data_IF_508914547539
#
_entry.id   IF_508914547539
#
_cell.length_a   1.000
_cell.length_b   1.000
_cell.length_c   1.000
_cell.angle_alpha   90.00
_cell.angle_beta   90.00
_cell.angle_gamma   90.00
#
_symmetry.space_group_name_H-M   'P 1'
#
loop_
_entity.id
_entity.type
_entity.pdbx_description
1 polymer ?
#
# COMPACT_ATOMS: atom_id res chain seq x y z
N UNK A 1 35.35 -8.12 12.83
CA UNK A 1 33.86 -7.57 11.81
C UNK A 1 34.38 -6.45 10.75
N UNK A 2 34.64 -6.47 9.72
CA UNK A 2 34.78 -5.68 8.61
C UNK A 2 33.70 -5.30 7.90
N UNK A 3 32.97 -3.88 7.61
CA UNK A 3 31.71 -3.44 7.14
C UNK A 3 32.11 -4.32 6.09
N UNK A 4 30.92 -4.86 5.99
CA UNK A 4 30.43 -5.60 4.63
C UNK A 4 30.02 -4.36 3.23
N UNK A 5 30.49 -4.36 2.35
CA UNK A 5 30.84 -3.48 1.02
C UNK A 5 28.95 -3.81 0.46
N UNK A 6 28.00 -2.80 0.25
CA UNK A 6 27.05 -2.64 -0.19
C UNK A 6 26.68 -3.33 -1.16
N UNK A 7 27.80 -3.33 -2.15
CA UNK A 7 27.89 -4.24 -3.44
C UNK A 7 27.98 -5.75 -3.58
N UNK A 8 28.50 -6.32 -1.97
CA UNK A 8 28.63 -7.64 -1.93
C UNK A 8 27.69 -8.15 -1.70
N UNK A 9 26.91 -7.43 -0.10
CA UNK A 9 25.68 -7.89 0.16
C UNK A 9 24.70 -8.39 -0.81
N UNK A 10 24.58 -7.23 -1.29
CA UNK A 10 23.41 -7.33 -2.70
C UNK A 10 23.53 -8.73 -3.71
N UNK A 11 24.62 -8.93 -3.23
CA UNK A 11 25.41 -10.26 -4.72
C UNK A 11 24.96 -11.53 -3.88
N UNK A 12 25.06 -11.47 -2.42
CA UNK A 12 24.59 -12.88 -1.89
C UNK A 12 23.46 -12.58 -1.61
N UNK A 13 22.73 -11.56 -1.65
CA UNK A 13 21.56 -12.10 -1.50
C UNK A 13 20.46 -12.27 -2.70
N UNK A 14 20.83 -12.19 -3.73
CA UNK A 14 20.49 -12.23 -5.42
C UNK A 14 20.46 -14.02 -5.70
N UNK A 15 21.88 -14.21 -4.92
CA UNK A 15 22.49 -15.84 -5.16
C UNK A 15 21.50 -16.64 -4.54
N UNK A 16 20.95 -16.40 -3.24
CA UNK A 16 20.28 -16.77 -2.39
C UNK A 16 18.39 -16.61 -2.90
N UNK A 17 18.34 -15.98 -3.26
CA UNK A 17 16.76 -15.73 -4.34
C UNK A 17 17.05 -16.65 -5.15
N UNK A 18 17.68 -16.80 -6.26
CA UNK A 18 17.87 -18.02 -7.44
C UNK A 18 17.91 -19.11 -7.40
N UNK A 19 18.43 -19.67 -5.69
CA UNK A 19 18.97 -20.87 -5.11
C UNK A 19 17.52 -20.86 -4.61
N UNK A 20 16.50 -20.20 -3.67
CA UNK A 20 15.20 -20.67 -3.44
C UNK A 20 14.23 -20.78 -4.12
N UNK A 21 14.71 -20.34 -5.34
CA UNK A 21 13.24 -20.61 -6.38
C UNK A 21 13.68 -21.56 -7.30
N UNK A 22 15.36 -22.46 -7.30
CA UNK A 22 15.31 -23.57 -7.89
C UNK A 22 15.22 -25.23 -7.39
N UNK A 23 14.48 -25.75 -7.96
CA UNK A 23 14.52 -27.12 -7.33
C UNK A 23 15.12 -28.34 -7.13
N UNK A 24 16.42 -27.67 -8.15
CA UNK A 24 17.49 -28.81 -8.46
C UNK A 24 18.65 -27.78 -7.64
N UNK A 25 19.74 -28.64 -7.25
CA UNK A 25 21.21 -28.28 -6.52
C UNK A 25 21.88 -27.68 -7.56
N UNK A 26 22.18 -26.14 -7.83
CA UNK A 26 23.08 -25.55 -8.71
C UNK A 26 23.92 -24.85 -8.37
N UNK A 27 25.11 -24.99 -9.49
CA UNK A 27 26.09 -25.09 -9.95
C UNK A 27 26.98 -23.66 -10.27
N UNK A 28 27.99 -22.82 -9.92
CA UNK A 28 28.19 -21.57 -10.00
C UNK A 28 28.38 -21.43 -11.31
N UNK A 29 28.40 -21.93 -12.68
CA UNK A 29 28.07 -21.80 -13.67
C UNK A 29 26.98 -21.33 -14.30
N UNK A 30 26.01 -22.30 -14.02
CA UNK A 30 24.35 -21.92 -13.75
C UNK A 30 23.93 -20.68 -13.09
N UNK A 31 24.36 -20.23 -11.74
CA UNK A 31 24.47 -19.39 -11.32
C UNK A 31 24.48 -18.13 -12.10
N UNK A 32 25.65 -18.26 -12.42
CA UNK A 32 26.66 -17.17 -13.01
C UNK A 32 25.71 -16.56 -14.44
N UNK A 33 25.10 -17.20 -14.82
CA UNK A 33 24.10 -16.84 -16.26
C UNK A 33 22.83 -16.57 -15.45
N UNK A 34 22.19 -16.95 -14.59
CA UNK A 34 21.16 -16.62 -13.84
C UNK A 34 21.15 -15.10 -12.96
N UNK A 35 22.44 -15.11 -12.54
CA UNK A 35 22.79 -13.52 -12.31
C UNK A 35 23.03 -12.26 -13.09
N UNK A 36 23.35 -12.78 -14.28
CA UNK A 36 23.68 -11.98 -15.29
C UNK A 36 22.19 -11.54 -16.49
N UNK A 37 21.51 -12.44 -16.08
CA UNK A 37 19.92 -12.43 -16.06
C UNK A 37 19.56 -11.37 -15.46
N UNK A 38 19.21 -10.61 -14.51
CA UNK A 38 19.45 -9.86 -13.08
C UNK A 38 20.42 -8.75 -13.07
N UNK A 39 20.84 -8.75 -14.52
CA UNK A 39 21.94 -7.71 -14.16
C UNK A 39 23.56 -7.78 -12.91
N UNK A 40 23.45 -9.00 -13.17
CA UNK A 40 24.53 -8.89 -11.99
C UNK A 40 25.84 -9.67 -12.51
N UNK A 41 26.36 -8.60 -13.23
CA UNK A 41 27.86 -9.70 -14.49
C UNK A 41 28.61 -10.30 -13.60
N UNK A 42 28.98 -10.89 -13.23
CA UNK A 42 30.11 -11.50 -12.35
C UNK A 42 30.42 -12.72 -13.35
N UNK A 43 31.84 -13.54 -13.05
CA UNK A 43 32.78 -14.43 -13.38
C UNK A 43 32.11 -15.69 -12.56
N UNK A 44 32.41 -16.97 -13.24
CA UNK A 44 32.08 -18.46 -12.49
C UNK A 44 33.15 -18.54 -11.42
N UNK A 45 34.20 -17.84 -11.15
CA UNK A 45 35.14 -17.73 -9.78
C UNK A 45 34.66 -16.67 -8.82
N UNK A 46 33.91 -15.54 -9.24
CA UNK A 46 33.37 -14.96 -8.28
C UNK A 46 31.98 -15.72 -7.49
N UNK A 47 31.11 -15.65 -8.31
CA UNK A 47 30.20 -16.72 -7.69
C UNK A 47 30.47 -17.34 -6.80
N UNK A 48 31.76 -18.79 -7.17
CA UNK A 48 31.86 -19.65 -6.38
C UNK A 48 32.97 -18.97 -4.57
N UNK A 49 33.11 -17.75 -5.04
CA UNK A 49 33.85 -17.01 -3.77
C UNK A 49 32.52 -16.95 -2.82
N UNK A 50 31.80 -16.37 -3.48
CA UNK A 50 30.20 -16.06 -2.81
C UNK A 50 29.77 -16.72 -1.75
N UNK A 51 29.47 -18.27 -3.17
CA UNK A 51 29.31 -19.42 -2.26
C UNK A 51 29.67 -19.81 -1.52
N UNK A 52 31.32 -19.53 -1.34
CA UNK A 52 31.81 -20.53 -0.41
C UNK A 52 31.53 -19.91 0.75
N UNK A 53 31.43 -18.48 1.22
CA UNK A 53 30.68 -17.28 1.94
C UNK A 53 30.00 -18.03 2.55
N UNK A 54 28.46 -17.76 1.36
CA UNK A 54 27.09 -18.53 1.68
C UNK A 54 27.41 -19.94 2.71
N UNK A 55 28.20 -20.72 2.09
CA UNK A 55 28.34 -22.32 2.98
C UNK A 55 28.97 -21.62 3.91
N UNK A 56 30.14 -20.84 4.46
CA UNK A 56 30.47 -20.37 5.56
C UNK A 56 29.65 -19.75 6.99
N UNK A 57 28.76 -19.27 6.80
CA UNK A 57 27.51 -18.69 7.41
C UNK A 57 26.74 -19.09 7.43
N UNK A 58 26.68 -20.47 6.23
CA UNK A 58 25.21 -21.83 6.69
C UNK A 58 24.31 -21.64 5.78
N UNK A 59 24.33 -20.64 5.30
CA UNK A 59 23.15 -20.57 4.32
C UNK A 59 22.98 -21.48 3.09
N UNK A 60 23.47 -21.97 2.79
CA UNK A 60 23.83 -22.60 1.71
C UNK A 60 24.64 -23.94 2.28
N UNK A 61 24.28 -25.24 1.43
CA UNK A 61 25.21 -26.44 1.44
C UNK A 61 25.62 -27.04 0.19
N UNK A 62 26.62 -27.05 0.25
CA UNK A 62 27.26 -28.14 -0.88
C UNK A 62 26.47 -29.31 -1.09
N UNK A 63 26.15 -30.00 -2.16
CA UNK A 63 25.53 -31.38 -2.50
C UNK A 63 26.47 -32.11 -3.98
N UNK A 64 27.44 -32.73 -3.66
CA UNK A 64 28.59 -33.17 -4.36
C UNK A 64 29.05 -32.63 -5.36
N UNK A 65 29.12 -32.68 -6.55
CA UNK A 65 29.34 -32.05 -7.81
C UNK A 65 28.32 -31.25 -8.79
N UNK A 66 26.60 -31.17 -7.79
CA UNK A 66 25.54 -31.04 -8.32
C UNK A 66 25.24 -29.42 -8.41
N UNK A 67 26.04 -28.84 -7.25
CA UNK A 67 26.39 -27.44 -6.66
C UNK A 67 25.27 -27.32 -5.25
N UNK A 68 24.98 -26.05 -4.86
CA UNK A 68 24.24 -25.79 -3.60
C UNK A 68 23.02 -25.71 -3.79
N UNK A 69 22.25 -26.17 -2.47
CA UNK A 69 21.15 -25.45 -1.66
C UNK A 69 21.06 -24.52 -0.65
N UNK A 70 19.98 -24.04 -0.64
CA UNK A 70 19.58 -23.56 0.67
C UNK A 70 19.20 -24.11 1.71
N UNK A 71 20.00 -23.94 2.94
CA UNK A 71 19.49 -24.61 4.02
C UNK A 71 18.26 -23.78 4.79
N UNK A 72 17.73 -24.55 6.04
CA UNK A 72 17.04 -23.69 6.44
C UNK A 72 17.28 -21.97 6.80
N UNK A 73 18.20 -21.79 7.43
CA UNK A 73 18.53 -20.70 7.72
C UNK A 73 18.69 -19.92 6.18
N UNK A 74 19.44 -19.96 5.26
CA UNK A 74 19.39 -19.44 4.29
C UNK A 74 17.88 -19.12 3.25
N UNK A 75 16.85 -20.60 3.44
CA UNK A 75 15.45 -19.90 3.23
C UNK A 75 15.01 -18.79 3.63
N UNK A 76 14.96 -18.74 5.18
CA UNK A 76 14.64 -17.71 6.00
C UNK A 76 15.28 -16.08 6.01
N UNK A 77 16.27 -16.28 5.53
CA UNK A 77 17.32 -15.05 5.21
C UNK A 77 16.98 -15.04 3.89
N UNK A 78 16.75 -15.51 2.60
CA UNK A 78 16.12 -15.39 1.22
C UNK A 78 14.89 -15.11 1.58
N UNK A 79 14.18 -15.10 2.47
CA UNK A 79 13.07 -14.37 2.60
C UNK A 79 13.05 -13.02 3.78
N UNK A 80 13.60 -13.04 4.37
CA UNK A 80 14.01 -11.97 5.13
C UNK A 80 14.41 -10.96 4.08
N UNK A 81 15.49 -11.09 3.31
CA UNK A 81 15.89 -10.73 2.29
C UNK A 81 15.29 -9.63 0.98
N UNK A 82 13.96 -10.37 0.70
CA UNK A 82 12.86 -10.33 0.26
C UNK A 82 12.49 -9.40 0.82
N UNK A 83 12.06 -8.90 2.13
CA UNK A 83 11.66 -8.38 2.71
C UNK A 83 11.87 -7.23 2.64
N UNK A 84 13.26 -7.16 2.64
CA UNK A 84 14.43 -5.55 2.39
C UNK A 84 13.91 -5.26 0.65
N UNK A 85 13.91 -5.86 0.02
CA UNK A 85 13.50 -6.11 -1.69
C UNK A 85 12.22 -5.70 -1.07
N UNK A 86 11.03 -6.00 -0.92
CA UNK A 86 9.36 -5.56 -0.26
C UNK A 86 9.53 -3.45 0.16
N UNK A 87 11.23 -3.61 0.77
CA UNK A 87 10.96 -1.93 1.07
C UNK A 87 10.58 -0.97 -0.14
N UNK A 88 9.48 0.10 0.06
CA UNK A 88 9.30 0.64 -1.09
C UNK A 88 8.72 0.02 -2.27
N UNK A 89 8.25 -1.56 -2.28
CA UNK A 89 7.22 -1.65 -3.23
C UNK A 89 5.60 -1.19 -3.35
N UNK A 90 5.38 -1.47 -2.03
CA UNK A 90 4.00 -0.39 -1.64
C UNK A 90 4.12 0.82 -2.60
N UNK A 91 4.96 1.40 -1.60
CA UNK A 91 4.87 2.96 -2.46
C UNK A 91 5.29 3.04 -4.02
N UNK A 92 6.04 2.58 -4.69
CA UNK A 92 6.66 2.44 -6.00
C UNK A 92 4.78 1.47 -6.77
N UNK A 93 4.55 1.08 -6.18
CA UNK A 93 3.27 0.50 -6.61
C UNK A 93 1.83 1.82 -6.89
N UNK A 94 1.96 1.83 -5.77
CA UNK A 94 1.01 3.23 -5.55
C UNK A 94 1.27 4.68 -6.50
N UNK A 95 2.52 4.74 -6.62
CA UNK A 95 3.12 5.80 -7.79
C UNK A 95 2.51 5.29 -9.00
N UNK A 96 2.76 3.88 -9.57
CA UNK A 96 2.33 3.82 -10.72
C UNK A 96 1.07 3.60 -10.92
N UNK A 97 0.36 3.68 -10.00
CA UNK A 97 -1.20 3.66 -10.13
C UNK A 97 -1.89 5.50 -10.05
N UNK A 98 -0.68 5.84 -9.54
CA UNK A 98 -1.08 7.68 -9.55
C UNK A 98 -0.98 8.22 -10.98
N UNK A 99 0.57 8.03 -11.53
CA UNK A 99 0.88 7.62 -13.11
C UNK A 99 -0.55 7.50 -14.15
N UNK A 100 -1.20 6.38 -13.85
CA UNK A 100 -1.92 5.71 -14.45
C UNK A 100 -3.70 5.98 -14.17
N UNK A 101 -3.63 6.80 -13.09
CA UNK A 101 -4.87 7.87 -12.70
C UNK A 101 -5.67 8.68 -13.42
N UNK A 102 -6.17 8.85 -14.54
CA UNK A 102 -6.18 9.49 -15.66
C UNK A 102 -8.10 10.48 -15.22
N UNK A 103 -8.43 10.41 -14.53
CA UNK A 103 -9.37 10.90 -13.69
C UNK A 103 -9.51 12.44 -14.24
N UNK A 104 -11.08 12.73 -14.72
CA UNK A 104 -10.68 14.06 -14.74
C UNK A 104 -12.10 14.69 -13.90
N UNK A 105 -11.79 15.32 -12.87
CA UNK A 105 -13.19 16.05 -12.08
C UNK A 105 -14.03 17.20 -12.53
N UNK A 106 -13.43 17.65 -13.88
CA UNK A 106 -14.89 18.77 -14.56
C UNK A 106 -15.89 17.78 -15.49
N UNK A 107 -15.15 17.05 -15.66
CA UNK A 107 -16.12 15.66 -16.58
C UNK A 107 -16.56 14.46 -16.39
N UNK A 108 -15.70 13.81 -14.66
CA UNK A 108 -16.26 13.16 -14.03
C UNK A 108 -15.88 11.76 -15.39
N UNK A 109 -14.91 11.91 -15.44
CA UNK A 109 -14.65 10.57 -16.92
C UNK A 109 -13.02 10.41 -16.79
N UNK A 110 -12.50 9.29 -16.63
CA UNK A 110 -11.54 8.34 -16.87
C UNK A 110 -11.05 7.71 -16.06
N UNK A 111 -9.94 7.07 -15.96
CA UNK A 111 -9.09 5.69 -15.15
C UNK A 111 -9.47 6.29 -13.42
N UNK A 112 -9.73 5.49 -12.44
CA UNK A 112 -9.48 5.62 -11.34
C UNK A 112 -8.78 4.72 -10.66
N UNK A 113 -7.79 4.81 -9.93
CA UNK A 113 -7.28 3.99 -9.00
C UNK A 113 -7.93 3.03 -7.61
N UNK A 114 -8.25 1.86 -7.48
CA UNK A 114 -9.42 0.76 -6.56
C UNK A 114 -8.46 0.09 -5.94
N UNK A 115 -9.40 -0.33 -5.03
CA UNK A 115 -8.98 -1.21 -3.71
C UNK A 115 -9.95 -2.14 -4.32
N UNK A 116 -9.92 -3.88 -3.99
CA UNK A 116 -10.51 -4.74 -4.28
C UNK A 116 -10.96 -5.34 -2.84
N UNK A 117 -12.05 -5.34 -2.27
CA UNK A 117 -11.87 -6.51 -0.85
C UNK A 117 -12.75 -7.43 -1.70
N UNK A 118 -12.73 -8.61 -0.88
CA UNK A 118 -13.60 -9.59 -1.09
C UNK A 118 -14.25 -10.10 0.21
N UNK A 119 -15.11 -10.53 0.47
CA UNK A 119 -16.15 -10.84 1.27
C UNK A 119 -17.07 -12.09 1.16
N UNK A 120 -17.25 -13.35 2.23
CA UNK A 120 -18.39 -14.11 1.68
C UNK A 120 -19.83 -13.86 1.34
N UNK A 121 -20.60 -14.62 0.59
CA UNK A 121 -21.96 -14.17 0.10
C UNK A 121 -22.39 -13.86 1.29
N UNK A 122 -22.78 -14.61 2.42
CA UNK A 122 -23.29 -14.59 3.66
C UNK A 122 -23.56 -13.51 4.46
N UNK A 123 -21.81 -12.52 4.40
CA UNK A 123 -21.90 -11.87 5.36
C UNK A 123 -22.14 -10.39 4.25
N UNK A 124 -22.49 -10.76 2.49
CA UNK A 124 -21.95 -9.00 1.71
C UNK A 124 -23.18 -7.90 2.54
N UNK A 125 -24.38 -8.49 2.93
CA UNK A 125 -25.46 -7.28 3.22
C UNK A 125 -24.83 -6.31 4.78
N UNK A 126 -24.36 -7.60 5.84
CA UNK A 126 -23.58 -6.39 6.86
C UNK A 126 -22.62 -5.68 6.35
N UNK A 127 -22.11 -6.24 5.16
CA UNK A 127 -21.16 -5.54 4.63
C UNK A 127 -21.60 -3.45 4.31
N UNK A 128 -22.72 -4.15 3.49
CA UNK A 128 -23.69 -3.11 2.55
C UNK A 128 -23.42 -2.28 3.75
N UNK A 129 -24.36 -2.38 4.84
CA UNK A 129 -24.95 -1.97 5.88
C UNK A 129 -23.84 -0.97 6.51
N UNK A 130 -22.53 -1.52 6.36
CA UNK A 130 -21.31 -1.24 7.50
C UNK A 130 -20.92 -0.12 6.36
N UNK A 131 -20.79 0.07 5.19
CA UNK A 131 -20.10 0.28 4.15
C UNK A 131 -21.30 2.03 4.57
N UNK A 132 -22.31 1.77 3.98
CA UNK A 132 -22.88 2.75 3.75
C UNK A 132 -23.06 3.84 5.50
N UNK A 133 -23.35 3.12 6.28
CA UNK A 133 -22.87 3.81 7.52
C UNK A 133 -21.68 5.06 7.49
N UNK A 134 -20.23 4.21 7.20
CA UNK A 134 -19.45 4.88 6.72
C UNK A 134 -19.62 6.40 5.51
N UNK A 135 -19.98 5.73 4.46
CA UNK A 135 -19.91 6.90 3.87
C UNK A 135 -21.25 7.82 3.75
N UNK A 136 -22.38 7.57 4.60
CA UNK A 136 -23.45 8.38 5.20
C UNK A 136 -22.98 9.44 6.34
N UNK A 137 -21.65 8.70 7.17
CA UNK A 137 -20.89 10.07 7.95
C UNK A 137 -19.69 10.48 7.28
N UNK A 138 -19.40 10.25 5.75
CA UNK A 138 -18.18 11.20 5.21
C UNK A 138 -16.82 10.70 5.60
N UNK A 139 -16.63 9.58 6.26
CA UNK A 139 -15.77 9.20 6.64
C UNK A 139 -14.92 8.09 5.56
N UNK A 140 -15.17 7.90 4.39
CA UNK A 140 -14.45 7.19 3.39
C UNK A 140 -14.35 8.32 2.36
N UNK A 141 -13.49 7.58 1.43
CA UNK A 141 -13.05 8.61 0.57
C UNK A 141 -14.33 9.27 -0.76
N UNK A 142 -14.71 8.62 -0.76
CA UNK A 142 -15.54 8.56 -2.33
C UNK A 142 -16.93 7.80 -1.85
N UNK A 143 -17.93 8.35 -1.95
CA UNK A 143 -19.62 8.45 -1.86
C UNK A 143 -19.94 6.88 -2.49
N UNK A 144 -19.16 6.25 -2.55
CA UNK A 144 -19.89 4.79 -3.71
C UNK A 144 -18.91 3.82 -3.52
N UNK A 145 -19.39 3.01 -3.73
CA UNK A 145 -18.96 1.52 -3.95
C UNK A 145 -19.03 0.57 -5.00
N UNK A 146 -18.69 -0.33 -5.95
CA UNK A 146 -19.17 -1.22 -6.39
C UNK A 146 -19.09 -2.72 -6.37
N UNK A 147 -19.75 -3.61 -6.64
CA UNK A 147 -19.66 -4.86 -6.47
C UNK A 147 -19.17 -5.73 -7.94
N UNK A 148 -18.53 -6.62 -7.59
CA UNK A 148 -18.27 -7.38 -8.68
C UNK A 148 -18.39 -9.12 -8.58
N UNK A 149 -18.46 -9.89 -9.16
CA UNK A 149 -18.43 -11.47 -9.07
C UNK A 149 -17.57 -11.89 -9.79
N UNK A 150 -17.19 -11.07 -10.73
CA UNK A 150 -16.37 -11.04 -12.41
C UNK A 150 -15.01 -11.22 -12.40
N UNK A 151 -13.83 -10.62 -10.87
CA UNK A 151 -12.71 -10.62 -10.97
C UNK A 151 -12.07 -12.04 -10.49
N UNK A 152 -10.98 -12.21 -11.55
CA UNK A 152 -10.54 -13.51 -11.26
C UNK A 152 -10.02 -14.31 -9.82
N UNK A 153 -10.03 -12.59 -9.02
CA UNK A 153 -8.91 -12.92 -8.04
C UNK A 153 -10.13 -13.07 -6.89
N UNK A 154 -11.30 -12.76 -6.90
CA UNK A 154 -12.44 -13.01 -5.99
C UNK A 154 -12.57 -14.82 -5.65
N UNK A 155 -12.24 -15.16 -4.89
CA UNK A 155 -12.87 -16.99 -4.12
C UNK A 155 -14.16 -17.32 -4.65
N UNK A 156 -14.21 -18.50 -4.94
CA UNK A 156 -15.60 -19.26 -4.99
C UNK A 156 -16.38 -18.72 -3.54
N UNK A 157 -18.15 -18.33 -3.76
CA UNK A 157 -18.93 -18.43 -2.64
C UNK A 157 -18.66 -17.02 -2.16
N UNK A 158 -17.57 -15.68 -2.17
CA UNK A 158 -17.33 -14.87 -2.52
C UNK A 158 -17.89 -13.80 -3.46
N UNK A 159 -17.95 -11.88 -2.60
CA UNK A 159 -18.52 -10.99 -3.39
C UNK A 159 -17.23 -10.09 -3.63
N UNK A 160 -17.31 -9.83 -4.50
CA UNK A 160 -15.74 -8.15 -4.70
C UNK A 160 -16.66 -6.87 -4.36
N UNK A 161 -15.93 -6.36 -3.78
CA UNK A 161 -16.26 -5.04 -3.75
C UNK A 161 -15.23 -4.25 -3.67
N UNK A 162 -15.16 -2.96 -4.64
CA UNK A 162 -14.34 -2.03 -5.18
C UNK A 162 -14.93 -1.12 -4.73
N UNK A 163 -13.54 -0.12 -3.91
CA UNK A 163 -13.50 1.08 -3.66
C UNK A 163 -12.61 2.19 -4.32
N UNK A 164 -13.06 3.28 -4.50
CA UNK A 164 -12.00 4.38 -5.01
C UNK A 164 -10.93 4.69 -3.92
N UNK A 165 -9.65 3.95 -4.28
CA UNK A 165 -8.17 4.62 -4.00
C UNK A 165 -8.10 6.48 -3.97
N UNK A 166 -7.73 6.39 -2.86
CA UNK A 166 -6.68 7.69 -2.47
C UNK A 166 -5.95 8.28 -3.25
N UNK A 167 -5.23 7.02 -4.00
CA UNK A 167 -4.09 7.36 -5.25
C UNK A 167 -4.65 8.01 -6.06
N UNK A 168 -6.23 7.96 -6.37
CA UNK A 168 -6.77 8.70 -7.39
C UNK A 168 -6.40 9.83 -7.19
N UNK A 169 -6.46 10.83 -6.20
CA UNK A 169 -6.60 12.33 -6.10
C UNK A 169 -4.46 12.31 -6.20
N UNK A 170 -3.74 11.73 -6.42
CA UNK A 170 -2.17 11.79 -6.52
C UNK A 170 -2.20 12.02 -7.25
N UNK A 171 -2.86 10.96 -8.51
CA UNK A 171 -2.76 10.51 -10.07
C UNK A 171 -3.21 12.47 -10.66
N UNK A 172 -4.37 12.72 -10.10
CA UNK A 172 -5.08 13.62 -10.52
C UNK A 172 -3.96 15.47 -10.52
N UNK A 173 -3.71 15.49 -9.16
CA UNK A 173 -2.57 16.47 -8.61
C UNK A 173 -0.86 16.42 -9.68
N UNK A 174 -0.68 15.07 -10.23
CA UNK A 174 0.26 14.84 -10.73
C UNK A 174 0.28 15.57 -12.33
N UNK A 175 -1.27 15.20 -12.79
CA UNK A 175 -1.48 15.88 -13.92
C UNK A 175 -1.60 17.36 -13.80
N UNK A 176 -1.92 17.91 -12.81
CA UNK A 176 -1.84 19.52 -12.82
C UNK A 176 -0.25 19.84 -12.47
N UNK A 177 0.45 19.38 -12.67
CA UNK A 177 1.69 19.23 -12.18
C UNK A 177 1.88 20.08 -10.74
N UNK A 178 0.79 19.55 -9.83
CA UNK A 178 1.31 19.17 -8.43
C UNK A 178 2.15 18.36 -7.61
N UNK A 179 3.26 18.46 -7.51
CA UNK A 179 3.65 17.09 -6.84
C UNK A 179 3.29 17.02 -5.55
N UNK A 180 2.77 15.28 -5.37
CA UNK A 180 2.79 15.13 -4.34
C UNK A 180 3.34 14.15 -3.64
N UNK A 181 3.69 14.07 -2.42
CA UNK A 181 4.34 12.89 -1.36
C UNK A 181 3.31 12.36 -0.68
N UNK A 182 3.48 10.93 -0.95
CA UNK A 182 2.51 9.71 -0.32
C UNK A 182 3.31 10.23 1.17
N UNK A 183 3.23 10.75 2.26
CA UNK A 183 3.67 10.47 3.26
C UNK A 183 3.51 9.59 4.56
N UNK A 184 2.50 9.74 4.83
CA UNK A 184 1.97 8.51 6.29
C UNK A 184 0.79 7.81 5.89
N UNK A 185 0.03 7.02 6.82
CA UNK A 185 -1.00 6.39 7.09
C UNK A 185 -1.43 6.66 8.51
N UNK A 186 -2.31 6.92 9.03
CA UNK A 186 -2.53 7.34 10.41
C UNK A 186 -3.54 7.29 10.87
N UNK A 187 -3.87 6.48 12.45
CA UNK A 187 -5.17 7.02 13.14
C UNK A 187 -5.18 8.12 13.86
N UNK A 188 -6.45 8.68 13.21
CA UNK A 188 -6.28 10.08 13.73
C UNK A 188 -7.50 10.07 14.39
N UNK A 189 -7.60 10.81 16.32
CA UNK A 189 -8.34 10.64 16.99
C UNK A 189 -9.39 12.09 16.45
N UNK A 190 -10.81 11.81 17.04
CA UNK A 190 -11.79 13.00 17.17
C UNK A 190 -12.36 13.22 18.29
N UNK A 191 -12.32 14.26 18.57
CA UNK A 191 -13.21 14.90 20.10
C UNK A 191 -14.38 15.98 19.61
N UNK A 192 -15.66 15.32 20.25
CA UNK A 192 -16.66 16.15 19.67
C UNK A 192 -17.22 16.40 18.14
N UNK A 193 -16.93 15.25 17.52
CA UNK A 193 -17.03 15.77 15.97
C UNK A 193 -15.71 16.05 15.30
N UNK A 194 -14.82 16.81 16.16
CA UNK A 194 -13.72 17.49 15.30
C UNK A 194 -12.56 16.56 15.12
N UNK A 195 -11.68 16.42 14.38
CA UNK A 195 -10.28 16.24 14.09
C UNK A 195 -9.08 16.91 15.49
N UNK A 196 -8.67 15.57 15.89
CA UNK A 196 -7.99 16.56 17.40
C UNK A 196 -6.33 16.58 16.57
N UNK A 197 -6.46 15.10 16.64
CA UNK A 197 -4.77 14.97 16.38
C UNK A 197 -4.42 13.22 16.06
N UNK A 198 -3.64 12.52 15.01
CA UNK A 198 -3.08 11.12 15.16
C UNK A 198 -2.44 10.80 16.35
N UNK A 199 -2.90 9.83 16.67
CA UNK A 199 -2.59 8.77 18.07
C UNK A 199 -1.05 8.52 17.13
N UNK A 200 -1.23 8.10 15.80
CA UNK A 200 -0.46 7.03 15.33
C UNK A 200 -0.11 7.36 13.85
N UNK A 201 1.16 7.10 13.53
CA UNK A 201 1.53 7.21 12.11
C UNK A 201 2.75 6.38 11.78
N UNK A 202 2.31 5.93 10.45
CA UNK A 202 3.36 4.86 9.89
C UNK A 202 3.97 5.84 8.56
N UNK A 203 5.10 5.57 8.48
CA UNK A 203 5.41 6.27 6.65
C UNK A 203 5.06 5.21 5.77
N UNK A 204 4.76 5.64 4.77
CA UNK A 204 4.57 4.58 3.46
C UNK A 204 6.27 4.81 2.92
N UNK A 205 7.16 5.27 2.94
CA UNK A 205 8.56 5.07 2.67
C UNK A 205 9.44 4.21 4.01
N UNK A 206 9.74 3.09 3.58
CA UNK A 206 10.22 2.17 4.47
C UNK A 206 9.60 1.22 4.86
N UNK A 207 8.24 0.86 4.22
CA UNK A 207 7.31 -0.19 4.97
C UNK A 207 7.16 -0.98 3.78
N UNK A 208 6.73 -2.33 3.81
CA UNK A 208 6.46 -3.76 2.69
C UNK A 208 4.96 -3.60 2.85
N UNK A 209 4.32 -3.14 4.19
CA UNK A 209 2.71 -3.16 4.27
C UNK A 209 1.85 -2.13 3.71
N UNK A 210 0.70 -1.79 3.61
CA UNK A 210 -0.02 -0.75 3.58
C UNK A 210 -0.06 -0.33 5.17
N UNK A 211 0.17 0.52 5.74
CA UNK A 211 0.14 1.30 7.07
C UNK A 211 -1.55 0.89 7.66
N UNK A 212 -2.59 1.37 6.64
CA UNK A 212 -3.65 1.20 7.33
C UNK A 212 -4.64 -0.09 7.71
N UNK A 213 -4.36 -1.14 6.47
CA UNK A 213 -4.22 -2.36 7.24
C UNK A 213 -3.50 -3.11 8.56
N UNK A 214 -2.56 -2.78 8.78
CA UNK A 214 -1.56 -2.78 10.29
C UNK A 214 -2.79 -2.34 11.30
N UNK A 215 -2.81 -0.70 11.24
CA UNK A 215 -3.84 -0.23 12.19
C UNK A 215 -5.22 -0.98 12.54
N UNK A 216 -5.91 -1.79 11.41
CA UNK A 216 -6.94 -2.30 11.36
C UNK A 216 -6.55 -3.33 12.02
N UNK A 217 -5.93 -4.87 11.14
CA UNK A 217 -5.23 -5.91 11.81
C UNK A 217 -5.28 -5.56 13.60
N UNK A 218 -4.35 -4.52 13.65
CA UNK A 218 -4.21 -4.41 15.73
C UNK A 218 -5.16 -3.52 16.18
N UNK A 219 -6.64 -3.56 15.49
CA UNK A 219 -7.88 -3.18 16.58
C UNK A 219 -8.34 -1.95 17.07
N UNK A 220 -7.27 -0.81 16.39
CA UNK A 220 -6.83 0.33 16.53
C UNK A 220 -7.88 1.67 16.32
N UNK A 221 -8.53 1.74 15.08
CA UNK A 221 -9.75 1.92 14.81
C UNK A 221 -10.97 2.25 15.92
N UNK A 222 -12.20 2.87 16.17
CA UNK A 222 -13.23 2.97 16.64
C UNK A 222 -14.36 3.91 15.72
N UNK A 223 -14.42 3.92 14.80
CA UNK A 223 -15.11 4.72 13.41
C UNK A 223 -16.59 4.28 13.88
N UNK A 224 -17.19 3.20 14.67
CA UNK A 224 -17.95 2.59 14.78
C UNK A 224 -18.59 3.89 16.31
N UNK A 225 -17.77 4.13 17.05
CA UNK A 225 -17.42 4.79 18.38
C UNK A 225 -18.28 6.15 17.65
N UNK A 226 -17.02 6.44 16.27
CA UNK A 226 -17.06 7.89 16.64
C UNK A 226 -18.21 8.40 15.79
N UNK A 227 -19.14 7.51 15.16
CA UNK A 227 -20.76 7.29 14.46
C UNK A 227 -21.37 8.06 15.79
N UNK A 228 -21.30 6.90 16.67
CA UNK A 228 -22.34 6.97 17.47
C UNK A 228 -22.22 8.50 18.51
N UNK A 229 -21.23 8.72 19.09
CA UNK A 229 -20.86 9.40 20.32
C UNK A 229 -20.21 10.82 19.85
N UNK A 230 -20.02 10.56 18.17
CA UNK A 230 -18.54 12.23 18.31
C UNK A 230 -17.12 11.98 18.40
N UNK A 231 -17.06 10.69 19.76
CA UNK A 231 -15.67 10.51 19.79
C UNK A 231 -15.00 9.33 19.12
N UNK A 232 -13.76 9.03 18.82
CA UNK A 232 -13.21 8.30 18.43
C UNK A 232 -12.14 8.10 17.16
N UNK A 233 -11.69 7.08 17.09
CA UNK A 233 -10.45 7.15 16.02
C UNK A 233 -10.60 6.83 14.70
N UNK A 234 -10.08 7.78 13.65
CA UNK A 234 -10.79 7.14 12.23
C UNK A 234 -9.15 6.69 11.29
N UNK A 235 -9.00 6.04 10.34
CA UNK A 235 -8.18 6.08 9.64
C UNK A 235 -8.20 7.35 8.97
N UNK A 236 -7.06 7.72 8.42
CA UNK A 236 -6.32 9.42 7.69
C UNK A 236 -4.60 8.79 6.56
N UNK A 237 -5.16 9.37 5.56
CA UNK A 237 -4.08 9.69 4.78
C UNK A 237 -3.28 10.85 4.90
N UNK A 238 -1.80 11.25 5.05
CA UNK A 238 -1.57 12.72 5.17
C UNK A 238 -0.39 12.24 3.63
N UNK A 239 -0.77 13.55 3.08
CA UNK A 239 -0.26 13.84 1.57
C UNK A 239 0.64 15.30 1.97
N UNK A 240 2.06 15.49 1.34
CA UNK A 240 2.44 16.75 1.43
C UNK A 240 2.06 17.02 -0.10
N UNK A 241 2.32 18.61 0.03
CA UNK A 241 2.51 19.20 -1.37
C UNK A 241 3.23 20.83 -1.02
N UNK A 242 4.01 20.84 -1.83
CA UNK A 242 4.78 22.48 -2.50
C UNK A 242 3.60 23.61 -0.89
N UNK A 243 4.23 24.64 -0.45
CA UNK A 243 3.34 25.52 -0.01
C UNK A 243 2.41 25.93 -1.13
N UNK A 244 3.22 26.68 -2.13
CA UNK A 244 2.73 27.66 -3.20
C UNK A 244 1.46 26.53 -4.15
N UNK A 245 1.43 25.04 -4.21
CA UNK A 245 0.38 24.90 -4.68
C UNK A 245 -0.78 24.29 -4.10
N UNK A 246 -0.96 25.20 -2.81
CA UNK A 246 -2.13 24.76 -1.94
C UNK A 246 -3.47 25.10 -2.59
N UNK A 247 -3.46 26.69 -2.85
CA UNK A 247 -4.04 27.05 -3.70
C UNK A 247 -5.48 26.23 -5.04
N UNK A 248 -4.16 25.94 -5.98
CA UNK A 248 -4.85 25.01 -6.98
C UNK A 248 -4.76 23.83 -6.56
N UNK A 249 -4.58 23.09 -5.23
CA UNK A 249 -4.74 22.07 -4.70
C UNK A 249 -6.27 22.04 -4.28
N UNK A 250 -6.64 23.31 -3.58
CA UNK A 250 -8.07 23.57 -3.42
C UNK A 250 -9.10 23.25 -4.27
N UNK A 251 -8.45 24.02 -5.10
CA UNK A 251 -9.56 24.05 -6.76
C UNK A 251 -9.56 22.98 -7.12
N UNK A 252 -8.60 22.47 -7.46
CA UNK A 252 -8.85 20.50 -7.83
C UNK A 252 -9.71 20.08 -6.89
N UNK A 253 -9.77 20.31 -5.33
CA UNK A 253 -10.57 19.43 -4.36
C UNK A 253 -12.04 20.10 -4.52
N UNK A 254 -12.05 21.17 -4.94
CA UNK A 254 -13.49 21.56 -4.51
C UNK A 254 -13.86 20.87 -5.94
N UNK A 255 -13.58 21.20 -6.98
CA UNK A 255 -14.30 19.73 -8.15
C UNK A 255 -14.16 18.72 -7.64
N UNK A 256 -13.67 17.81 -7.20
CA UNK A 256 -13.67 16.58 -6.86
C UNK A 256 -15.10 16.19 -5.81
N UNK A 257 -14.90 17.43 -4.93
CA UNK A 257 -16.20 17.22 -4.22
C UNK A 257 -17.95 17.32 -4.80
N UNK A 258 -17.82 18.18 -5.82
CA UNK A 258 -18.98 17.92 -6.57
C UNK A 258 -19.25 16.67 -7.30
N UNK A 259 -18.11 15.65 -7.38
CA UNK A 259 -18.09 14.49 -7.78
C UNK A 259 -18.32 13.58 -6.62
N UNK A 260 -18.66 13.62 -5.56
CA UNK A 260 -18.90 12.68 -4.47
C UNK A 260 -17.53 12.26 -3.64
N UNK A 261 -16.13 12.98 -3.85
CA UNK A 261 -15.21 12.78 -2.79
C UNK A 261 -15.23 13.38 -1.72
N UNK A 262 -15.05 13.11 -0.72
CA UNK A 262 -14.86 13.40 0.67
C UNK A 262 -13.41 13.51 1.24
N UNK A 263 -13.00 14.78 0.46
CA UNK A 263 -12.00 15.56 0.99
C UNK A 263 -11.72 17.19 0.64
N UNK A 264 -11.05 17.89 1.49
CA UNK A 264 -9.67 17.33 2.44
C UNK A 264 -10.69 17.17 3.87
N UNK A 265 -9.93 16.23 4.91
CA UNK A 265 -10.66 16.46 6.13
C UNK A 265 -9.78 17.55 7.16
N UNK A 266 -8.59 18.41 6.27
CA UNK A 266 -7.76 19.62 6.76
C UNK A 266 -6.62 19.37 5.97
N UNK A 267 -6.51 20.79 6.00
CA UNK A 267 -4.98 21.06 5.14
C UNK A 267 -4.48 22.31 5.70
N UNK A 268 -2.76 22.17 6.14
CA UNK A 268 -2.26 22.94 6.24
C UNK A 268 -0.84 22.65 6.96
N UNK A 269 0.22 23.55 7.66
CA UNK A 269 1.38 22.93 8.42
C UNK A 269 1.22 22.81 9.83
N UNK A 270 2.04 21.94 10.23
CA UNK A 270 2.19 22.16 12.00
C UNK A 270 0.35 21.69 12.13
N UNK A 271 -0.51 20.92 11.91
CA UNK A 271 -1.65 20.65 11.93
C UNK A 271 -2.03 19.35 12.95
N UNK A 272 -2.79 18.86 13.45
CA UNK A 272 -2.73 17.38 13.80
C UNK A 272 -2.26 16.83 14.76
N UNK A 273 -0.97 17.22 15.67
CA UNK A 273 0.19 16.94 15.82
C UNK A 273 0.79 16.46 15.12
N UNK A 274 0.64 16.99 13.63
CA UNK A 274 1.90 16.47 12.61
C UNK A 274 3.24 17.81 13.10
N UNK A 275 4.26 17.49 12.66
CA UNK A 275 5.45 18.24 12.62
C UNK A 275 5.32 19.64 11.28
N UNK A 276 5.69 20.89 12.08
CA UNK A 276 6.01 21.33 10.57
C UNK A 276 6.92 21.21 9.74
N UNK A 277 6.98 21.19 8.58
CA UNK A 277 8.31 20.63 7.34
C UNK A 277 8.16 22.33 6.65
N UNK A 278 9.49 22.58 6.54
CA UNK A 278 9.44 23.61 5.70
C UNK A 278 8.93 23.82 3.81
N UNK A 279 8.39 25.07 4.10
CA UNK A 279 7.69 24.86 2.68
C UNK A 279 6.69 23.57 1.95
N UNK A 280 6.40 22.99 2.54
CA UNK A 280 5.29 21.87 2.95
C UNK A 280 3.95 22.03 3.08
N UNK A 281 3.34 21.57 2.91
CA UNK A 281 2.02 21.77 3.50
C UNK A 281 1.33 20.09 3.44
N UNK A 282 0.78 19.66 4.91
CA UNK A 282 -0.40 18.58 4.79
C UNK A 282 -1.33 19.04 3.95
N UNK A 283 -1.97 18.00 3.21
CA UNK A 283 -3.68 17.62 2.67
C UNK A 283 -3.98 15.97 3.59
N UNK A 284 -4.67 16.46 4.57
CA UNK A 284 -5.40 15.12 5.13
C UNK A 284 -6.58 14.49 4.90
N UNK A 285 -7.12 13.26 4.73
CA UNK A 285 -8.23 12.92 3.99
C UNK A 285 -8.57 11.74 4.64
N UNK A 286 -9.75 11.62 4.72
CA UNK A 286 -10.33 10.33 5.19
C UNK A 286 -10.02 9.01 4.37
N UNK A 287 -9.37 7.94 4.89
CA UNK A 287 -8.92 6.65 3.88
C UNK A 287 -10.37 5.84 3.24
N UNK A 288 -10.45 5.44 2.30
CA UNK A 288 -11.49 4.55 2.15
C UNK A 288 -11.09 3.27 2.71
N UNK A 289 -9.99 2.70 3.60
CA UNK A 289 -10.35 1.73 4.59
C UNK A 289 -10.97 2.05 5.86
N UNK A 290 -11.44 3.01 6.15
CA UNK A 290 -12.21 3.34 7.04
C UNK A 290 -13.91 2.20 6.57
N UNK A 291 -14.13 2.19 5.73
CA UNK A 291 -14.87 1.20 5.02
C UNK A 291 -14.82 -0.34 5.30
N UNK A 292 -14.00 -0.72 5.61
CA UNK A 292 -13.21 -2.08 5.88
C UNK A 292 -12.80 -2.17 7.31
N UNK A 293 -12.60 -0.98 7.87
CA UNK A 293 -12.01 -1.14 8.88
C UNK A 293 -13.68 -1.09 9.97
N UNK A 294 -14.78 -0.46 9.63
CA UNK A 294 -16.04 -0.13 10.58
C UNK A 294 -16.70 -1.98 10.11
N UNK A 295 -16.24 -2.66 8.93
CA UNK A 295 -16.54 -4.01 8.67
C UNK A 295 -16.06 -5.27 9.57
N UNK A 296 -14.53 -4.45 9.99
CA UNK A 296 -13.97 -5.23 11.03
C UNK A 296 -14.46 -5.00 12.19
N UNK A 297 -14.45 -4.38 12.89
CA UNK A 297 -14.66 -3.68 14.15
C UNK A 297 -16.47 -4.21 14.36
N UNK A 298 -17.42 -4.86 13.49
CA UNK A 298 -18.75 -5.93 13.57
C UNK A 298 -18.52 -6.92 13.33
N UNK A 299 -16.91 -7.91 13.36
CA UNK A 299 -16.64 -8.78 13.16
C UNK A 299 -16.91 -9.48 11.88
N UNK A 300 -17.07 -8.85 10.95
CA UNK A 300 -16.74 -9.39 9.51
C UNK A 300 -15.62 -9.64 9.01
N UNK A 301 -15.57 -10.97 8.48
CA UNK A 301 -13.80 -10.73 8.00
C UNK A 301 -13.64 -10.73 6.33
N UNK A 302 -13.08 -9.98 6.39
CA UNK A 302 -12.69 -8.93 4.61
C UNK A 302 -11.26 -8.63 4.35
N UNK A 303 -11.22 -9.56 3.07
CA UNK A 303 -9.65 -9.47 2.49
C UNK A 303 -9.26 -8.58 1.51
N UNK A 304 -8.43 -7.66 1.68
CA UNK A 304 -8.48 -6.23 0.70
C UNK A 304 -6.81 -6.36 0.11
N UNK A 305 -7.05 -6.03 -1.29
CA UNK A 305 -5.88 -6.20 -2.14
C UNK A 305 -6.11 -4.32 -2.01
N UNK A 306 -4.82 -4.05 -1.49
CA UNK A 306 -4.96 -2.42 -1.61
C UNK A 306 -4.05 -2.13 -3.05
N UNK A 307 -4.68 -0.67 -3.80
CA UNK A 307 -4.26 -0.63 -5.10
C UNK A 307 -4.43 -2.01 -6.38
N UNK A 308 -5.76 -2.43 -6.03
CA UNK A 308 -5.83 -3.33 -6.79
C UNK A 308 -5.69 -3.51 -8.74
N UNK A 309 -5.84 -2.07 -9.04
CA UNK A 309 -5.75 -1.74 -10.33
C UNK A 309 -6.25 -0.05 -10.99
N UNK A 310 -6.41 0.14 -11.92
CA UNK A 310 -7.39 1.23 -12.65
C UNK A 310 -8.63 0.57 -12.88
N UNK A 311 -9.32 1.40 -13.25
CA UNK A 311 -10.93 0.98 -13.73
C UNK A 311 -11.17 2.36 -14.37
N UNK A 312 -12.32 2.57 -14.95
CA UNK A 312 -13.38 3.83 -15.72
C UNK A 312 -13.84 4.11 -14.48
N UNK A 313 -14.10 5.46 -13.70
CA UNK A 313 -15.16 5.56 -12.61
C UNK A 313 -16.24 5.35 -13.00
N UNK A 314 -16.89 5.25 -14.37
CA UNK A 314 -18.02 4.71 -14.72
C UNK A 314 -18.66 3.44 -14.48
N UNK A 315 -17.58 2.42 -14.33
CA UNK A 315 -17.94 1.03 -13.57
C UNK A 315 -18.15 1.16 -12.17
N UNK A 316 -17.70 1.83 -11.22
CA UNK A 316 -18.01 2.37 -10.12
C UNK A 316 -19.47 3.14 -10.10
N UNK A 317 -19.46 4.18 -10.64
CA UNK A 317 -21.07 5.07 -10.61
C UNK A 317 -22.44 4.19 -11.36
N UNK A 318 -21.72 2.86 -12.30
CA UNK A 318 -22.91 2.14 -12.69
C UNK A 318 -23.54 1.23 -12.05
N UNK A 319 -22.76 0.55 -11.03
CA UNK A 319 -23.14 -0.51 -9.83
C UNK A 319 -24.43 0.25 -8.84
#
# INVERSE_FOLDING_TARGET
MRESDPGTERKCLEILRILGESREPMGAKHLSERMAEQGFILSDRAVQYYLHHLDEVGFTKKIGNRGRVLTKLGMAESESALVGDRIGFVIAKLERLAFRSTFNPDTCTGDVAYNLSFVRNDDLDRVRQSFDEVISSKLGFFNTYAESENDPRIPKDHTGIITVCSITMDGIFQHHGIPVRMAYGGCLNHTGGTPARFLHLIGYRGTTLDPLQLFISAGMPSIGEYMQTKNGVCLANIRNIPQGAVQSAEEIMASMRKNGFHLPAAVGSGILGIPHEPYQSSIIIYSGMNLVGRAYESGIRIKTEIGAGTLPIARILSG
#
